data_IF_407875907810
#
_entry.id   IF_407875907810
#
_cell.length_a   1.000
_cell.length_b   1.000
_cell.length_c   1.000
_cell.angle_alpha   90.00
_cell.angle_beta   90.00
_cell.angle_gamma   90.00
#
_symmetry.space_group_name_H-M   'P 1'
#
loop_
_entity.id
_entity.type
_entity.pdbx_description
1 polymer ?
#
# COMPACT_ATOMS: atom_id res chain seq x y z
N UNK A 1 19.26 -12.12 7.02
CA UNK A 1 20.17 -11.01 6.35
C UNK A 1 18.77 -9.66 6.23
N UNK A 2 19.18 -8.41 6.55
CA UNK A 2 18.31 -7.81 6.48
C UNK A 2 17.85 -7.46 5.09
N UNK A 3 16.37 -7.94 4.88
CA UNK A 3 15.55 -7.59 3.29
C UNK A 3 16.14 -6.11 3.12
N UNK A 4 16.30 -5.83 2.22
CA UNK A 4 16.36 -4.08 1.90
C UNK A 4 14.81 -4.15 1.42
N UNK A 5 14.00 -3.48 2.04
CA UNK A 5 12.72 -3.02 1.84
C UNK A 5 12.85 -2.16 1.42
N UNK A 6 12.18 -1.46 0.45
CA UNK A 6 11.83 0.05 -0.49
C UNK A 6 10.44 0.11 -0.33
N UNK A 7 10.32 1.16 -0.75
CA UNK A 7 8.81 2.11 0.01
C UNK A 7 8.05 2.70 -1.84
N UNK A 8 6.77 2.22 -1.80
CA UNK A 8 7.01 2.44 -3.47
C UNK A 8 5.42 3.09 -3.31
N UNK A 9 4.50 3.78 -4.08
CA UNK A 9 3.44 4.33 -4.42
C UNK A 9 2.55 3.38 -4.63
N UNK A 10 1.32 2.95 -4.44
CA UNK A 10 0.61 2.58 -4.49
C UNK A 10 -0.65 2.83 -5.72
N UNK A 11 -0.63 2.17 -6.82
CA UNK A 11 -0.88 3.00 -8.11
C UNK A 11 -2.87 2.10 -8.36
N UNK A 12 -2.90 1.07 -8.05
CA UNK A 12 -4.08 0.61 -7.93
C UNK A 12 -4.15 -0.01 -6.40
N UNK A 13 -5.74 -0.35 -5.81
CA UNK A 13 -6.03 -1.28 -4.86
C UNK A 13 -5.37 -2.53 -4.92
N UNK A 14 -4.92 -3.07 -4.17
CA UNK A 14 -4.57 -5.04 -3.78
C UNK A 14 -4.41 -5.58 -2.85
N UNK A 15 -4.77 -6.55 -2.67
CA UNK A 15 -4.89 -7.58 -1.17
C UNK A 15 -3.49 -7.58 -1.30
N UNK A 16 -2.69 -7.06 -0.50
CA UNK A 16 -1.56 -8.08 0.10
C UNK A 16 -2.13 -8.95 1.04
N UNK A 17 -1.04 -10.65 0.75
CA UNK A 17 -1.27 -11.88 0.59
C UNK A 17 -0.80 -12.35 1.94
N UNK A 18 0.00 -11.07 2.97
CA UNK A 18 0.81 -11.76 3.63
C UNK A 18 0.12 -11.30 5.03
N UNK A 19 -0.56 -10.44 4.98
CA UNK A 19 -1.82 -9.38 6.17
C UNK A 19 -2.98 -9.75 5.74
N UNK A 20 -3.32 -10.14 4.43
CA UNK A 20 -4.73 -10.12 3.65
C UNK A 20 -5.52 -8.54 4.33
N UNK A 21 -4.17 -7.71 4.30
CA UNK A 21 -5.60 -6.29 4.10
C UNK A 21 -5.35 -6.09 2.61
N UNK A 22 -6.47 -5.04 2.33
CA UNK A 22 -6.91 -4.48 1.09
C UNK A 22 -5.64 -3.29 1.13
N UNK A 23 -4.68 -3.05 0.28
CA UNK A 23 -3.84 -2.00 0.34
C UNK A 23 -4.10 -1.15 -0.70
N UNK A 24 -4.60 0.26 -0.06
CA UNK A 24 -5.58 1.27 -1.38
C UNK A 24 -4.44 1.98 -1.68
N UNK A 25 -5.26 2.43 -3.51
CA UNK A 25 -4.03 3.80 -4.31
C UNK A 25 -4.09 4.67 -3.64
N UNK A 26 -2.65 5.20 -4.09
CA UNK A 26 -2.39 6.15 -3.19
C UNK A 26 -1.77 6.53 -1.81
N UNK A 27 -1.68 4.53 -1.20
CA UNK A 27 -0.93 4.65 -0.25
C UNK A 27 0.35 4.39 -0.29
N UNK A 28 1.03 4.28 0.59
CA UNK A 28 3.04 4.17 0.52
C UNK A 28 3.06 2.56 0.94
N UNK A 29 3.62 1.80 0.10
CA UNK A 29 3.64 0.02 0.80
C UNK A 29 5.27 0.03 0.68
N UNK A 30 5.43 -0.83 1.59
CA UNK A 30 6.94 -1.33 1.90
C UNK A 30 6.76 -3.14 1.32
N UNK A 31 7.70 -2.77 0.18
CA UNK A 31 8.50 -3.74 -0.60
C UNK A 31 9.55 -4.62 -0.66
N UNK A 32 10.44 -5.71 -0.52
CA UNK A 32 11.63 -6.39 -1.01
C UNK A 32 11.43 -5.89 -2.42
N UNK A 33 12.47 -6.63 -3.14
CA UNK A 33 12.82 -6.22 -4.16
C UNK A 33 12.26 -7.34 -4.91
N UNK A 34 12.11 -8.44 -4.73
CA UNK A 34 11.05 -9.68 -5.12
C UNK A 34 9.70 -9.31 -5.46
N UNK A 35 9.08 -8.70 -4.04
CA UNK A 35 7.84 -8.67 -4.04
C UNK A 35 7.40 -7.43 -4.75
N UNK A 36 8.59 -6.56 -4.65
CA UNK A 36 7.99 -5.30 -5.87
C UNK A 36 8.54 -5.52 -7.01
N UNK A 37 9.36 -6.48 -7.33
CA UNK A 37 8.95 -6.93 -9.00
C UNK A 37 7.15 -7.04 -9.38
N UNK A 38 7.01 -8.36 -8.75
CA UNK A 38 5.68 -8.89 -8.64
C UNK A 38 4.72 -7.58 -8.60
N UNK A 39 4.88 -7.22 -7.78
CA UNK A 39 3.65 -6.18 -7.50
C UNK A 39 3.69 -4.86 -8.76
N UNK A 40 4.91 -4.69 -9.42
CA UNK A 40 5.17 -3.82 -10.47
C UNK A 40 4.47 -4.50 -11.66
N UNK A 41 4.78 -5.69 -12.11
CA UNK A 41 4.46 -6.98 -13.10
C UNK A 41 2.68 -6.19 -13.34
N UNK A 42 2.28 -6.73 -12.32
CA UNK A 42 0.56 -6.54 -11.48
C UNK A 42 0.54 -4.61 -11.53
N UNK A 43 1.36 -3.53 -11.92
CA UNK A 43 1.17 -2.65 -12.16
C UNK A 43 -0.09 -1.68 -10.73
N UNK A 44 -0.27 -2.27 -9.82
CA UNK A 44 -0.18 -2.14 -8.29
C UNK A 44 0.54 -1.31 -7.50
N UNK A 45 1.88 -1.19 -8.19
CA UNK A 45 2.75 -0.14 -7.39
C UNK A 45 3.17 0.86 -8.29
N UNK A 46 3.92 1.66 -8.57
CA UNK A 46 4.50 2.46 -9.04
C UNK A 46 6.47 2.89 -8.71
N UNK A 47 5.96 4.13 -8.61
CA UNK A 47 7.40 4.85 -8.48
C UNK A 47 8.17 4.76 -6.82
N UNK A 48 8.95 4.54 -6.53
CA UNK A 48 9.61 4.65 -5.20
C UNK A 48 9.19 5.53 -4.66
N UNK A 49 8.88 5.31 -3.45
CA UNK A 49 8.83 7.16 -2.57
C UNK A 49 9.60 7.66 -1.83
N UNK A 50 9.32 8.84 -1.94
CA UNK A 50 11.12 10.06 -1.49
C UNK A 50 10.47 9.54 0.00
N UNK A 51 11.70 10.58 0.67
CA UNK A 51 11.53 10.04 2.07
C UNK A 51 10.42 11.02 2.64
N UNK A 52 10.11 12.23 1.81
CA UNK A 52 9.20 13.47 2.58
C UNK A 52 7.69 12.59 2.20
N UNK A 53 7.47 11.97 1.54
CA UNK A 53 6.26 11.23 1.60
C UNK A 53 5.78 10.16 2.35
N UNK A 54 7.34 9.25 2.52
CA UNK A 54 7.52 8.61 3.57
C UNK A 54 6.72 9.43 4.54
N UNK A 55 7.38 10.05 5.58
CA UNK A 55 6.88 11.22 6.43
C UNK A 55 5.82 11.66 6.57
N UNK A 56 5.14 11.92 5.65
CA UNK A 56 3.89 12.29 5.48
C UNK A 56 2.46 11.45 5.63
N UNK A 57 3.20 9.54 4.66
CA UNK A 57 2.23 8.62 4.91
C UNK A 57 2.55 8.13 6.37
N UNK A 58 3.70 8.36 7.03
CA UNK A 58 3.67 7.94 8.57
C UNK A 58 2.95 9.00 9.50
N UNK A 59 2.79 9.64 9.38
CA UNK A 59 1.78 10.77 10.11
C UNK A 59 0.79 11.07 9.89
N UNK A 60 0.05 10.53 8.45
CA UNK A 60 -1.06 10.27 8.63
C UNK A 60 -1.15 9.22 8.78
N UNK A 61 -0.90 7.75 9.24
CA UNK A 61 -1.11 6.88 9.42
C UNK A 61 -0.81 6.93 11.15
N UNK A 62 -0.18 7.52 12.01
CA UNK A 62 -0.37 8.33 13.22
C UNK A 62 -1.80 9.02 13.80
N UNK A 63 -2.39 9.66 12.46
CA UNK A 63 -3.38 10.79 12.68
C UNK A 63 -4.51 9.80 12.09
N UNK A 64 -4.64 8.87 11.34
CA UNK A 64 -5.82 8.05 11.10
C UNK A 64 -6.97 7.24 11.46
N UNK A 65 -6.35 7.02 12.82
CA UNK A 65 -7.34 6.03 13.05
C UNK A 65 -9.11 6.70 13.44
N UNK A 66 -9.69 7.69 12.59
CA UNK A 66 -10.73 8.21 12.49
C UNK A 66 -11.05 8.14 10.84
N UNK A 67 -11.18 7.41 9.92
CA UNK A 67 -12.03 7.75 8.47
C UNK A 67 -11.40 7.49 7.34
N UNK A 68 -11.87 6.06 7.23
CA UNK A 68 -12.75 5.00 6.18
C UNK A 68 -13.96 4.71 6.69
N UNK A 69 -14.89 5.27 6.60
CA UNK A 69 -16.42 4.27 6.54
C UNK A 69 -16.60 4.87 4.43
N UNK A 70 -15.87 4.15 4.12
CA UNK A 70 -17.69 3.36 2.05
C UNK A 70 -16.74 2.13 2.14
N UNK A 71 -18.07 1.33 2.75
CA UNK A 71 -19.51 0.62 1.90
C UNK A 71 -19.04 0.34 0.53
N UNK A 72 -18.82 -1.12 0.41
CA UNK A 72 -19.44 -1.82 -0.77
C UNK A 72 -20.52 -2.75 -0.26
N UNK A 73 -21.82 -1.87 0.23
CA UNK A 73 -22.63 -3.52 0.01
C UNK A 73 -22.75 -3.44 -1.37
N UNK A 74 -22.75 -5.07 -1.58
CA UNK A 74 -23.74 -5.51 -2.46
C UNK A 74 -24.54 -6.91 -2.08
N UNK A 75 -25.99 -6.45 -2.52
CA UNK A 75 -26.76 -7.59 -2.37
C UNK A 75 -26.67 -8.36 -2.90
N UNK A 76 -27.13 -9.91 -2.40
CA UNK A 76 -27.30 -11.06 -2.86
C UNK A 76 -27.13 -12.04 -1.87
N UNK A 77 -28.02 -13.20 -1.60
CA UNK A 77 -29.28 -13.30 -1.85
C UNK A 77 -29.92 -14.28 -0.58
#
# INVERSE_FOLDING_TARGET
MAEKTKHYHVTNDFVDKETNEIITKGSIYEADEDRAAVLKAADVIGKEASKAEIEEAKKAAEKGADGDKNAGKSEKS
#
